data_IF_474260784397
#
_entry.id   IF_474260784397
#
_cell.length_a   1.000
_cell.length_b   1.000
_cell.length_c   1.000
_cell.angle_alpha   90.00
_cell.angle_beta   90.00
_cell.angle_gamma   90.00
#
_symmetry.space_group_name_H-M   'P 1'
#
loop_
_entity.id
_entity.type
_entity.pdbx_description
1 polymer ?
#
# COMPACT_ATOMS: atom_id res chain seq x y z
N UNK A 1 -9.42 1.52 7.52
CA UNK A 1 -7.88 2.80 7.58
C UNK A 1 -6.87 2.42 7.53
N UNK A 2 -6.08 2.43 6.74
CA UNK A 2 -4.90 2.07 6.98
C UNK A 2 -3.84 2.92 6.43
N UNK A 3 -2.42 3.32 7.41
CA UNK A 3 -1.83 4.27 6.73
C UNK A 3 -0.70 2.90 6.37
N UNK A 4 0.22 3.99 5.37
CA UNK A 4 1.36 3.07 4.84
C UNK A 4 2.49 4.00 4.87
N UNK A 5 3.65 3.96 5.10
CA UNK A 5 5.01 4.99 5.77
C UNK A 5 5.88 3.78 4.94
N UNK A 6 7.02 4.72 4.26
CA UNK A 6 8.10 4.24 4.20
C UNK A 6 9.01 4.20 5.22
N UNK A 7 9.13 2.79 5.08
CA UNK A 7 9.96 2.34 6.11
C UNK A 7 11.30 3.45 6.28
N UNK A 8 11.67 4.21 6.85
CA UNK A 8 12.94 5.26 7.04
C UNK A 8 14.09 4.40 6.85
N UNK A 9 14.72 4.86 5.82
CA UNK A 9 16.09 3.98 5.55
C UNK A 9 17.33 3.61 6.69
N UNK A 10 16.71 2.41 7.51
CA UNK A 10 17.82 1.68 8.44
C UNK A 10 18.45 1.49 7.31
N UNK A 11 19.67 2.32 8.27
CA UNK A 11 21.11 2.53 7.31
C UNK A 11 21.87 1.41 7.57
N UNK A 12 22.04 0.83 6.52
CA UNK A 12 22.88 -0.30 5.73
C UNK A 12 22.31 -0.99 4.27
N UNK A 13 22.81 -0.44 3.53
CA UNK A 13 22.61 -1.47 2.33
C UNK A 13 21.43 -2.72 1.65
N UNK A 14 20.86 -1.68 1.03
CA UNK A 14 20.14 -2.70 -0.25
C UNK A 14 19.23 -1.97 -1.09
N UNK A 15 19.70 -2.14 -2.58
CA UNK A 15 19.20 -1.42 -3.43
C UNK A 15 17.94 -2.48 -3.87
N UNK A 16 16.80 -2.51 -2.58
CA UNK A 16 15.75 -3.34 -2.50
C UNK A 16 15.03 -2.27 -3.21
N UNK A 17 13.24 -3.03 -2.96
CA UNK A 17 12.18 -1.82 -2.96
C UNK A 17 12.23 -1.53 -1.92
N UNK A 18 11.89 0.25 -1.83
CA UNK A 18 11.38 0.11 -0.43
C UNK A 18 10.21 -0.75 0.35
N UNK A 19 10.42 -0.77 1.06
CA UNK A 19 9.30 -1.70 2.63
C UNK A 19 8.65 -0.50 3.42
N UNK A 20 7.29 -0.74 3.13
CA UNK A 20 6.22 0.19 3.56
C UNK A 20 6.17 -0.42 4.73
N UNK A 21 6.09 -0.06 5.58
CA UNK A 21 5.37 -0.13 7.03
C UNK A 21 3.71 0.32 6.92
N UNK A 22 3.16 -0.65 7.83
CA UNK A 22 1.58 -0.59 7.56
C UNK A 22 1.26 -0.75 8.93
N UNK A 23 0.28 0.05 9.06
CA UNK A 23 -0.77 0.01 10.36
C UNK A 23 -2.34 0.58 10.31
N UNK A 24 -3.13 -0.18 11.07
CA UNK A 24 -4.49 -0.07 11.06
C UNK A 24 -4.72 0.63 11.84
N UNK A 25 -5.45 2.13 11.23
CA UNK A 25 -5.58 3.07 12.48
C UNK A 25 -7.01 3.22 12.61
N UNK A 26 -7.96 2.22 11.48
CA UNK A 26 -9.61 2.27 11.81
C UNK A 26 -10.02 0.80 11.69
N UNK A 27 -10.74 -0.33 11.74
CA UNK A 27 -11.21 -1.32 12.04
C UNK A 27 -10.20 -2.31 12.56
N UNK A 28 -10.50 -3.41 11.92
CA UNK A 28 -10.15 -5.25 12.47
C UNK A 28 -8.71 -5.09 11.45
N UNK A 29 -7.12 -5.22 13.27
CA UNK A 29 -6.17 -5.56 12.70
C UNK A 29 -5.90 -6.97 11.92
N UNK A 30 -6.04 -6.94 10.76
CA UNK A 30 -5.70 -8.53 10.50
C UNK A 30 -4.54 -8.72 9.41
N UNK A 31 -3.64 -9.40 8.99
CA UNK A 31 -2.86 -9.90 9.23
C UNK A 31 -2.60 -9.67 7.24
N UNK A 32 -4.02 -10.01 6.72
CA UNK A 32 -4.32 -9.72 4.95
C UNK A 32 -4.82 -8.26 4.83
N UNK A 33 -5.26 -7.52 5.94
CA UNK A 33 -5.44 -6.53 5.74
C UNK A 33 -4.13 -5.39 5.38
N UNK A 34 -2.94 -5.73 5.68
CA UNK A 34 -1.50 -5.25 5.53
C UNK A 34 -1.35 -5.56 4.24
N UNK A 35 -1.26 -6.92 3.99
CA UNK A 35 -0.67 -7.77 2.71
C UNK A 35 -1.57 -6.88 1.34
N UNK A 36 -2.97 -6.58 1.69
CA UNK A 36 -3.86 -6.03 0.30
C UNK A 36 -3.59 -4.60 0.23
N UNK A 37 -3.72 -4.05 1.66
CA UNK A 37 -2.48 -3.10 1.56
C UNK A 37 -1.89 -2.77 0.66
N UNK A 38 -0.61 -3.52 0.79
CA UNK A 38 0.65 -3.34 0.32
C UNK A 38 0.69 -3.47 -1.08
N UNK A 39 0.08 -4.36 -1.55
CA UNK A 39 -0.19 -5.39 -2.76
C UNK A 39 -0.61 -4.25 -3.97
N UNK A 40 -2.23 -3.21 -3.00
CA UNK A 40 -2.95 -2.56 -3.66
C UNK A 40 -1.97 -0.58 -4.16
N UNK A 41 -0.95 -0.52 -3.31
CA UNK A 41 -1.20 0.69 -3.11
C UNK A 41 0.81 1.13 -3.07
N UNK A 42 1.49 -0.11 -3.28
CA UNK A 42 2.95 0.38 -2.61
C UNK A 42 3.49 1.17 -4.12
N UNK A 43 2.79 1.14 -5.03
CA UNK A 43 3.26 1.49 -6.58
C UNK A 43 3.37 3.11 -6.38
N UNK A 44 1.49 3.43 -5.61
CA UNK A 44 1.40 4.83 -5.42
C UNK A 44 2.57 5.59 -4.58
N UNK A 45 2.77 5.06 -3.91
CA UNK A 45 3.85 5.25 -2.63
C UNK A 45 5.20 5.27 -3.66
N UNK A 46 5.99 4.32 -4.21
CA UNK A 46 7.00 4.82 -5.09
C UNK A 46 7.23 5.83 -6.22
N UNK A 47 6.42 5.74 -6.73
CA UNK A 47 5.65 6.72 -7.89
C UNK A 47 5.59 8.40 -7.34
N UNK A 48 4.73 8.42 -6.46
CA UNK A 48 4.62 9.79 -5.60
C UNK A 48 5.75 9.93 -4.80
N UNK A 49 6.87 9.29 -5.12
CA UNK A 49 8.34 9.59 -4.47
C UNK A 49 8.50 9.49 -3.15
N UNK A 50 8.56 7.80 -2.91
CA UNK A 50 8.23 7.25 -1.72
C UNK A 50 7.37 8.36 -0.46
N UNK A 51 6.32 9.06 -1.26
CA UNK A 51 5.23 9.10 0.22
C UNK A 51 4.71 8.63 0.78
N UNK A 52 4.27 8.80 2.18
CA UNK A 52 2.87 7.81 2.93
C UNK A 52 1.67 8.05 2.51
N UNK A 53 1.04 7.40 2.32
CA UNK A 53 -0.34 6.74 1.26
C UNK A 53 -1.00 6.54 2.54
N UNK A 54 -2.40 7.01 2.84
CA UNK A 54 -3.71 6.63 3.51
C UNK A 54 -4.48 6.24 3.12
N UNK A 55 -5.11 4.79 3.46
CA UNK A 55 -5.72 4.07 2.23
C UNK A 55 -7.12 3.97 3.47
N UNK A 56 -8.09 4.38 2.84
CA UNK A 56 -9.40 3.40 3.02
C UNK A 56 -9.92 1.97 2.00
N UNK A 57 -10.19 1.11 2.79
CA UNK A 57 -10.64 -0.26 1.80
C UNK A 57 -11.94 -0.68 2.63
N UNK A 58 -12.86 -1.32 1.69
CA UNK A 58 -13.66 -2.09 2.27
C UNK A 58 -14.23 -2.63 0.94
N UNK A 59 -13.28 -4.24 0.98
CA UNK A 59 -13.13 -5.21 0.27
C UNK A 59 -13.80 -6.34 0.38
N UNK A 60 -14.84 -6.90 -0.40
CA UNK A 60 -15.57 -8.14 0.33
C UNK A 60 -14.39 -9.46 -0.80
N UNK A 61 -14.33 -8.85 -1.82
CA UNK A 61 -13.53 -9.93 -2.24
C UNK A 61 -11.84 -9.28 -2.17
N UNK A 62 -11.20 -10.17 -2.34
CA UNK A 62 -9.60 -9.98 -1.85
C UNK A 62 -8.96 -10.84 -2.72
N UNK A 63 -9.27 -11.69 -3.86
CA UNK A 63 -8.69 -11.81 -4.81
C UNK A 63 -8.16 -11.39 -6.14
N UNK A 64 -6.60 -12.26 -6.34
CA UNK A 64 -5.94 -11.68 -7.44
C UNK A 64 -6.22 -10.47 -8.45
N UNK A 65 -7.09 -11.04 -8.82
CA UNK A 65 -7.61 -10.83 -10.18
C UNK A 65 -8.51 -9.57 -9.79
N UNK A 66 -8.99 -9.54 -8.28
CA UNK A 66 -9.56 -8.26 -8.01
C UNK A 66 -8.74 -6.83 -7.49
N UNK A 67 -7.13 -7.62 -7.17
CA UNK A 67 -6.49 -6.64 -6.76
C UNK A 67 -5.93 -6.01 -8.16
N UNK A 68 -5.92 -7.11 -8.99
CA UNK A 68 -4.95 -6.00 -10.04
C UNK A 68 -5.62 -5.00 -11.00
N UNK A 69 -6.93 -5.38 -10.97
CA UNK A 69 -8.15 -4.56 -11.60
C UNK A 69 -8.30 -3.43 -10.76
N UNK A 70 -8.44 -3.55 -9.87
CA UNK A 70 -8.68 -1.97 -8.87
C UNK A 70 -6.71 -1.52 -8.65
N UNK A 71 -5.91 -1.72 -8.82
CA UNK A 71 -4.60 -1.35 -9.43
C UNK A 71 -4.68 -0.23 -10.89
N UNK A 72 -5.38 -0.98 -11.56
CA UNK A 72 -5.55 0.15 -12.82
C UNK A 72 -6.57 1.40 -12.70
N UNK A 73 -7.48 0.88 -11.77
CA UNK A 73 -8.28 2.01 -11.63
C UNK A 73 -7.63 3.09 -10.85
N UNK A 74 -6.77 2.53 -9.37
CA UNK A 74 -6.06 3.52 -8.86
C UNK A 74 -4.72 3.88 -10.11
N UNK A 75 -4.53 3.56 -10.98
CA UNK A 75 -3.39 4.52 -11.90
C UNK A 75 -4.21 5.47 -12.81
N UNK A 76 -5.59 4.85 -13.05
CA UNK A 76 -6.29 5.65 -14.00
C UNK A 76 -6.84 7.01 -12.84
N UNK A 77 -6.48 7.16 -11.90
CA UNK A 77 -6.96 8.31 -10.87
C UNK A 77 -5.95 8.91 -10.12
N UNK A 78 -4.32 9.07 -11.06
CA UNK A 78 -3.23 9.35 -10.73
C UNK A 78 -3.48 10.68 -10.21
N UNK A 79 -2.94 10.92 -8.98
CA UNK A 79 -2.87 12.48 -8.88
C UNK A 79 -2.06 13.02 -7.84
N UNK A 80 -0.73 12.04 -7.91
CA UNK A 80 0.64 12.42 -7.64
C UNK A 80 1.45 12.96 -8.46
#
# INVERSE_FOLDING_TARGET
>A
LVSLEPAGAAAGSGLGPTTLATRVLLGQDEPLVHVCAKNLVTFVSQEAGNKPVLLAMALKDKSVEGIQALREVIRSCQVW
#
